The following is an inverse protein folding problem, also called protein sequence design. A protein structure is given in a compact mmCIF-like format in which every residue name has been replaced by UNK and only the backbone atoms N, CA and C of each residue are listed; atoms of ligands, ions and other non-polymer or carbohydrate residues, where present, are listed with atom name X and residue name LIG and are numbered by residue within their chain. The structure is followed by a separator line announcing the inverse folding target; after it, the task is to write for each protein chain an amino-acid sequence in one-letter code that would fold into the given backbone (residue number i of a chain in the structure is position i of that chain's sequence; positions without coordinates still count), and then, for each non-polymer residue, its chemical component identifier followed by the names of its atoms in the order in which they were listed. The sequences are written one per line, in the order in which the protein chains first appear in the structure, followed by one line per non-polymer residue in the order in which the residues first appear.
data_IF_424061698955
#
_entry.id   IF_424061698955
#
_cell.length_a   1.000
_cell.length_b   1.000
_cell.length_c   1.000
_cell.angle_alpha   90.00
_cell.angle_beta   90.00
_cell.angle_gamma   90.00
#
_symmetry.space_group_name_H-M   'P 1'
#
loop_
_entity.id
_entity.type
_entity.pdbx_description
1 polymer ?
#
# COMPACT_ATOMS: atom_id res chain seq x y z
N UNK A 1 -38.94 -3.90 -8.38
CA UNK A 1 -37.93 -3.24 -7.96
C UNK A 1 -36.90 -2.90 -7.51
N UNK A 2 -35.86 -2.65 -7.94
CA UNK A 2 -34.32 -2.68 -7.53
C UNK A 2 -33.97 -2.40 -6.23
N UNK A 3 -32.83 -3.24 -5.58
CA UNK A 3 -31.43 -3.40 -5.82
C UNK A 3 -30.65 -4.24 -4.72
N UNK A 4 -29.69 -4.91 -5.39
CA UNK A 4 -28.10 -4.86 -4.79
C UNK A 4 -27.96 -5.30 -3.54
N UNK A 5 -27.29 -6.25 -2.84
CA UNK A 5 -26.52 -7.26 -1.99
C UNK A 5 -25.44 -6.43 -1.72
N UNK A 6 -24.69 -5.62 -0.65
CA UNK A 6 -23.39 -5.38 -0.28
C UNK A 6 -22.93 -6.59 0.63
N UNK A 7 -22.26 -7.20 -0.25
CA UNK A 7 -21.26 -7.96 -0.06
C UNK A 7 -19.98 -7.41 1.04
N UNK A 8 -20.21 -8.08 2.38
CA UNK A 8 -19.22 -7.34 3.57
C UNK A 8 -18.21 -7.78 2.94
N UNK A 9 -16.99 -7.03 2.77
CA UNK A 9 -15.83 -7.07 2.58
C UNK A 9 -15.11 -6.57 3.73
N UNK A 10 -15.05 -7.36 4.70
CA UNK A 10 -13.97 -7.63 5.57
C UNK A 10 -12.58 -7.05 5.45
N UNK A 11 -12.06 -5.99 5.47
CA UNK A 11 -10.96 -4.93 5.48
C UNK A 11 -10.24 -6.07 6.20
N UNK A 12 -9.22 -6.54 5.62
CA UNK A 12 -7.70 -7.38 5.77
C UNK A 12 -7.26 -5.58 6.79
N UNK A 13 -6.63 -5.27 8.05
CA UNK A 13 -6.43 -4.50 8.43
C UNK A 13 -4.59 -4.18 7.79
N UNK A 14 -4.41 -3.76 6.70
CA UNK A 14 -3.40 -3.16 6.03
C UNK A 14 -2.60 -2.21 7.55
N UNK A 15 -1.09 -3.15 7.36
CA UNK A 15 -0.58 -3.03 8.75
C UNK A 15 -0.02 -1.48 8.41
N UNK A 16 -0.72 -0.45 8.95
CA UNK A 16 -0.66 0.75 8.82
C UNK A 16 0.96 0.85 9.56
N UNK A 17 1.80 2.15 9.95
CA UNK A 17 2.81 2.39 10.20
C UNK A 17 2.28 2.42 11.42
N UNK A 18 2.20 1.37 12.52
CA UNK A 18 1.89 1.89 13.55
C UNK A 18 1.34 0.77 14.02
N UNK A 19 2.12 -0.86 14.49
CA UNK A 19 2.14 -2.05 15.36
C UNK A 19 1.18 -1.45 16.62
N UNK A 20 0.54 -2.65 17.07
CA UNK A 20 -0.35 -2.35 17.84
C UNK A 20 -0.28 -1.57 19.29
N UNK A 21 -0.65 -0.94 19.71
CA UNK A 21 -0.41 -0.08 21.07
C UNK A 21 -0.75 -1.47 21.88
N UNK A 22 -0.05 -2.69 21.86
CA UNK A 22 0.33 -3.79 23.19
C UNK A 22 1.90 -3.65 23.27
N UNK A 23 1.95 -4.33 24.62
CA UNK A 23 3.65 -4.81 24.98
C UNK A 23 4.25 -5.65 24.19
N UNK A 24 3.92 -5.68 22.86
CA UNK A 24 4.97 -6.43 21.96
C UNK A 24 5.53 -5.82 20.84
N UNK A 25 6.74 -6.39 20.42
CA UNK A 25 7.81 -5.60 19.52
C UNK A 25 7.41 -4.54 18.21
N UNK A 26 7.99 -3.43 18.70
CA UNK A 26 7.12 -2.35 17.86
C UNK A 26 7.37 -2.52 16.22
N UNK A 27 7.30 -2.13 15.81
CA UNK A 27 7.93 -1.89 14.10
C UNK A 27 8.80 -1.12 14.13
N UNK A 28 10.25 -1.11 13.32
CA UNK A 28 11.02 -0.23 13.46
C UNK A 28 11.08 0.82 13.05
N UNK A 29 11.78 1.64 13.35
CA UNK A 29 11.72 3.20 12.65
C UNK A 29 12.44 3.28 11.68
N UNK A 30 12.15 2.88 10.66
CA UNK A 30 12.91 3.23 8.93
C UNK A 30 11.93 4.06 8.49
N UNK A 31 12.96 4.77 8.10
CA UNK A 31 12.39 5.93 6.86
C UNK A 31 12.03 5.09 5.44
N UNK A 32 10.66 5.59 5.28
CA UNK A 32 10.26 5.34 4.14
C UNK A 32 11.12 5.90 2.87
N UNK A 33 11.37 4.56 1.86
CA UNK A 33 12.13 5.09 0.39
C UNK A 33 11.46 6.09 -0.32
N UNK A 34 12.30 7.07 -0.75
CA UNK A 34 11.55 7.68 -2.13
C UNK A 34 10.94 7.17 -3.22
N UNK A 35 9.75 7.48 -3.21
CA UNK A 35 9.21 6.72 -4.38
C UNK A 35 9.26 7.41 -5.81
N UNK A 36 9.65 8.65 -5.82
CA UNK A 36 9.61 9.65 -6.80
C UNK A 36 11.25 8.94 -7.89
N UNK A 37 12.34 8.25 -7.07
CA UNK A 37 13.79 7.50 -7.43
C UNK A 37 13.27 5.99 -7.72
N UNK A 38 12.20 5.29 -6.85
CA UNK A 38 11.86 3.92 -7.55
C UNK A 38 11.25 4.00 -8.94
N UNK A 39 10.20 5.28 -9.20
CA UNK A 39 9.39 5.39 -9.94
C UNK A 39 10.00 5.29 -11.47
N UNK A 40 11.13 6.38 -11.12
CA UNK A 40 12.13 6.63 -12.32
C UNK A 40 12.62 5.17 -13.01
N UNK A 41 13.43 4.88 -11.94
CA UNK A 41 13.79 3.51 -11.77
C UNK A 41 13.45 2.19 -12.87
N UNK A 42 11.74 2.17 -11.85
CA UNK A 42 10.97 1.46 -12.96
C UNK A 42 10.91 1.48 -13.94
N UNK A 43 10.63 2.93 -14.66
CA UNK A 43 10.08 3.50 -15.79
C UNK A 43 11.15 2.74 -16.56
N UNK A 44 12.20 2.85 -16.30
CA UNK A 44 13.97 2.44 -16.69
C UNK A 44 13.81 0.91 -16.98
N UNK A 45 13.22 0.13 -16.37
CA UNK A 45 13.38 -1.49 -15.96
C UNK A 45 12.52 -2.54 -16.91
N UNK A 46 11.18 -1.67 -15.77
CA UNK A 46 9.65 -2.25 -16.02
C UNK A 46 9.06 -1.43 -16.20
N UNK A 47 8.45 -0.43 -17.20
CA UNK A 47 7.50 0.97 -17.34
C UNK A 47 5.96 0.58 -16.64
N UNK A 48 5.93 -0.99 -16.41
CA UNK A 48 4.25 -1.80 -16.20
C UNK A 48 3.99 -1.42 -14.79
N UNK A 49 5.42 -2.11 -14.09
CA UNK A 49 5.44 -2.02 -12.53
C UNK A 49 5.68 -0.39 -12.26
N UNK A 50 5.88 0.04 -12.94
CA UNK A 50 5.63 2.04 -12.91
C UNK A 50 4.77 2.17 -12.80
N UNK A 51 3.72 1.53 -13.40
CA UNK A 51 1.98 1.90 -13.39
C UNK A 51 1.31 1.32 -12.59
N UNK A 52 1.62 -0.07 -12.45
CA UNK A 52 1.02 -0.58 -11.14
C UNK A 52 1.31 0.04 -9.72
N UNK A 53 2.59 0.12 -9.77
CA UNK A 53 2.88 0.55 -8.12
C UNK A 53 2.16 2.25 -7.97
N UNK A 54 2.08 2.90 -9.35
CA UNK A 54 1.33 4.05 -9.14
C UNK A 54 -0.43 4.13 -8.43
N UNK A 55 -0.70 3.13 -9.49
CA UNK A 55 -2.15 2.58 -9.04
C UNK A 55 -2.51 2.14 -8.00
N UNK A 56 -1.67 1.49 -7.57
CA UNK A 56 -1.87 0.81 -5.69
C UNK A 56 -1.46 2.03 -4.93
N UNK A 57 -0.61 2.96 -5.11
CA UNK A 57 -0.08 3.46 -3.69
C UNK A 57 -0.91 4.86 -3.64
N UNK A 58 -1.14 5.17 -5.14
CA UNK A 58 -1.89 6.54 -5.08
C UNK A 58 -1.07 7.52 -5.68
N UNK A 59 0.28 7.24 -6.24
CA UNK A 59 1.44 8.23 -6.23
C UNK A 59 1.81 8.53 -7.81
#
# INVERSE_FOLDING_TARGET
MTEQGQKNKQMIPSPGPGGGSGPGPQAPKVEKPNTEEILKRMRKVDPDQARRYRQRTGE
#
